data_IF_344466274723
#
_entry.id   IF_344466274723
#
_cell.length_a   1.000
_cell.length_b   1.000
_cell.length_c   1.000
_cell.angle_alpha   90.00
_cell.angle_beta   90.00
_cell.angle_gamma   90.00
#
_symmetry.space_group_name_H-M   'P 1'
#
loop_
_entity.id
_entity.type
_entity.pdbx_description
1 polymer ?
#
# COMPACT_ATOMS: atom_id res chain seq x y z
N UNK A 1 12.57 8.29 -8.08
CA UNK A 1 12.62 7.35 -9.15
C UNK A 1 11.73 5.75 -8.31
N UNK A 2 10.75 6.16 -8.79
CA UNK A 2 9.80 4.70 -7.94
C UNK A 2 8.76 4.32 -8.51
N UNK A 3 8.86 4.80 -10.24
CA UNK A 3 7.97 4.11 -10.78
C UNK A 3 7.91 2.41 -11.45
N UNK A 4 9.27 2.29 -11.42
CA UNK A 4 9.87 0.69 -11.01
C UNK A 4 8.62 -0.50 -10.29
N UNK A 5 8.15 0.72 -9.25
CA UNK A 5 7.34 -0.48 -8.40
C UNK A 5 5.55 -0.46 -8.84
N UNK A 6 5.28 -1.28 -9.05
CA UNK A 6 3.75 -1.65 -9.40
C UNK A 6 2.72 -0.75 -7.92
N UNK A 7 1.69 -0.03 -8.51
CA UNK A 7 0.96 0.86 -7.90
C UNK A 7 -0.21 0.18 -7.47
N UNK A 8 -0.74 0.08 -6.02
CA UNK A 8 -1.95 -0.42 -5.58
C UNK A 8 -2.84 1.02 -4.92
N UNK A 9 -4.40 0.99 -5.49
CA UNK A 9 -4.54 2.44 -4.56
C UNK A 9 -5.56 1.17 -3.53
N UNK A 10 -5.38 2.01 -2.44
CA UNK A 10 -7.11 1.86 -1.51
C UNK A 10 -7.82 2.78 -0.91
N UNK A 11 -9.01 1.59 -0.50
CA UNK A 11 -9.91 2.40 0.19
C UNK A 11 -9.72 3.56 1.41
N UNK A 12 -10.46 4.45 1.63
CA UNK A 12 -9.83 6.10 2.38
C UNK A 12 -9.91 5.12 3.47
N UNK A 13 -10.76 4.49 4.47
CA UNK A 13 -10.55 3.80 5.67
C UNK A 13 -8.82 3.11 5.82
N UNK A 14 -8.46 2.48 4.87
CA UNK A 14 -7.31 1.99 4.67
C UNK A 14 -6.19 3.07 4.69
N UNK A 15 -6.34 3.71 3.88
CA UNK A 15 -5.49 5.09 3.52
C UNK A 15 -5.23 5.79 5.06
N UNK A 16 -6.11 5.87 5.66
CA UNK A 16 -6.25 6.39 7.35
C UNK A 16 -5.43 5.18 8.40
N UNK A 17 -5.59 3.94 8.10
CA UNK A 17 -5.06 3.11 8.33
C UNK A 17 -3.18 3.05 8.29
N UNK A 18 -2.87 2.78 6.88
CA UNK A 18 -1.86 2.92 6.50
C UNK A 18 -0.86 3.95 6.78
N UNK A 19 -1.55 5.31 6.95
CA UNK A 19 -0.72 6.77 7.44
C UNK A 19 -0.35 6.93 8.78
N UNK A 20 -1.15 5.58 9.71
CA UNK A 20 -0.99 5.38 11.14
C UNK A 20 -0.25 4.27 11.36
N UNK A 21 0.44 3.84 10.14
CA UNK A 21 1.64 2.51 10.41
C UNK A 21 0.91 0.93 10.39
N UNK A 22 -0.08 1.19 10.44
CA UNK A 22 -1.23 -0.24 10.59
C UNK A 22 -0.69 -1.07 9.16
N UNK A 23 -0.57 -1.96 9.44
CA UNK A 23 -0.52 -3.32 7.96
C UNK A 23 -2.04 -3.41 7.42
N UNK A 24 -2.25 -3.53 6.20
CA UNK A 24 -3.88 -4.00 5.62
C UNK A 24 -3.62 -4.97 5.06
N UNK A 25 -4.78 -6.17 5.03
CA UNK A 25 -5.16 -7.28 4.74
C UNK A 25 -5.18 -7.09 3.17
N UNK A 26 -4.84 -8.12 2.53
CA UNK A 26 -4.46 -8.14 0.82
C UNK A 26 -5.64 -8.38 0.38
N UNK A 27 -6.52 -9.50 1.10
CA UNK A 27 -8.17 -9.65 0.25
C UNK A 27 -8.94 -8.35 0.77
N UNK A 28 -8.80 -7.61 1.26
CA UNK A 28 -9.16 -6.04 1.37
C UNK A 28 -9.02 -5.13 0.42
N UNK A 29 -7.97 -5.53 -0.70
CA UNK A 29 -7.10 -4.57 -1.43
C UNK A 29 -7.47 -5.14 -2.41
N UNK A 30 -8.04 -4.19 -3.86
CA UNK A 30 -8.38 -4.29 -5.00
C UNK A 30 -7.03 -4.39 -6.13
N UNK A 31 -7.32 -4.86 -7.32
CA UNK A 31 -6.27 -4.68 -8.18
C UNK A 31 -5.36 -5.71 -8.11
N UNK A 32 -4.07 -5.55 -8.98
CA UNK A 32 -2.96 -6.71 -9.23
C UNK A 32 -2.13 -7.11 -8.14
N UNK A 33 -1.82 -7.88 -7.15
CA UNK A 33 -1.18 -7.89 -6.05
C UNK A 33 0.06 -8.80 -6.42
N UNK A 34 1.09 -7.92 -6.84
CA UNK A 34 2.49 -8.61 -7.11
C UNK A 34 3.51 -8.80 -5.61
N UNK A 35 3.96 -9.69 -5.38
CA UNK A 35 4.88 -9.95 -4.39
C UNK A 35 5.96 -8.83 -4.23
N UNK A 36 6.33 -8.34 -3.22
CA UNK A 36 7.09 -7.28 -2.92
C UNK A 36 6.73 -6.17 -3.20
N UNK A 37 7.49 -5.09 -2.91
CA UNK A 37 7.43 -3.68 -3.17
C UNK A 37 6.30 -2.78 -4.05
N UNK A 38 5.83 -2.16 -3.41
CA UNK A 38 4.72 -1.31 -4.09
C UNK A 38 4.25 -0.04 -3.70
N UNK A 39 3.88 0.92 -4.59
CA UNK A 39 3.28 2.19 -4.47
C UNK A 39 1.82 2.16 -3.81
N UNK A 40 1.71 2.83 -2.90
CA UNK A 40 0.47 2.70 -2.24
C UNK A 40 -0.61 4.20 -2.04
N UNK A 41 -1.65 4.15 -2.66
CA UNK A 41 -2.22 5.55 -3.31
C UNK A 41 -3.65 5.41 -2.42
N UNK A 42 -4.14 6.82 -2.33
CA UNK A 42 -5.39 6.76 -1.52
C UNK A 42 -6.65 6.64 -3.18
N UNK A 43 -7.95 6.53 -2.75
CA UNK A 43 -8.62 7.04 -3.58
C UNK A 43 -8.59 8.19 -4.73
N UNK A 44 -8.34 9.27 -3.78
CA UNK A 44 -8.21 11.02 -4.18
C UNK A 44 -6.82 10.55 -5.35
N UNK A 45 -5.91 9.52 -5.47
CA UNK A 45 -4.40 9.34 -6.12
C UNK A 45 -3.71 10.22 -5.35
N UNK A 46 -3.77 10.06 -3.94
CA UNK A 46 -2.68 11.08 -2.99
C UNK A 46 -1.30 10.03 -2.94
N UNK A 47 -0.08 10.23 -3.25
CA UNK A 47 0.83 8.70 -2.87
C UNK A 47 0.86 9.35 -1.51
N UNK A 48 1.03 8.20 -0.74
CA UNK A 48 0.67 7.40 0.92
C UNK A 48 1.85 7.17 1.30
N UNK A 49 3.18 6.61 0.12
CA UNK A 49 4.22 5.96 0.56
C UNK A 49 4.51 4.45 0.03
N UNK A 50 5.54 3.92 0.36
CA UNK A 50 5.87 2.14 -0.24
C UNK A 50 5.36 1.76 0.93
N UNK A 51 4.64 0.78 0.49
CA UNK A 51 4.59 -0.45 1.46
C UNK A 51 5.13 -2.19 0.28
N UNK A 52 5.28 -3.50 1.56
CA UNK A 52 4.90 -4.59 0.79
C UNK A 52 4.07 -5.77 0.94
N UNK A 53 3.71 -5.84 -0.52
CA UNK A 53 2.73 -7.11 -0.69
C UNK A 53 3.78 -8.38 -0.02
N UNK A 54 3.19 -8.74 0.80
CA UNK A 54 3.43 -10.60 0.69
C UNK A 54 2.46 -11.21 0.59
N UNK A 55 2.27 -12.04 -0.57
CA UNK A 55 0.93 -13.08 -0.39
C UNK A 55 1.11 -14.35 0.14
N UNK A 56 2.56 -15.12 0.93
CA UNK A 56 2.19 -15.81 1.69
C UNK A 56 1.65 -15.22 3.03
N UNK A 57 1.71 -14.13 3.48
CA UNK A 57 1.34 -13.74 5.00
C UNK A 57 -0.40 -13.07 4.46
N UNK A 58 -0.69 -12.84 3.18
CA UNK A 58 -2.31 -12.39 2.74
C UNK A 58 -1.90 -10.74 3.37
N UNK A 59 -0.74 -10.02 3.48
CA UNK A 59 -0.62 -8.59 4.09
C UNK A 59 -0.12 -7.89 3.15
N UNK A 60 -0.21 -6.61 3.13
CA UNK A 60 0.35 -5.29 2.69
C UNK A 60 1.07 -4.75 4.26
N UNK A 61 2.51 -4.77 4.18
CA UNK A 61 3.23 -3.85 5.45
C UNK A 61 3.79 -2.69 4.76
N UNK A 62 3.75 -1.30 6.00
CA UNK A 62 3.98 -0.12 5.42
C UNK A 62 5.75 0.04 5.85
N UNK A 63 6.17 -0.12 4.86
CA UNK A 63 8.01 -0.05 4.64
C UNK A 63 8.38 1.36 5.13
N UNK A 64 7.76 2.19 4.02
CA UNK A 64 8.09 3.83 4.22
C UNK A 64 7.30 4.83 4.21
N UNK A 65 7.10 5.47 5.11
CA UNK A 65 5.83 6.42 4.94
C UNK A 65 6.47 7.74 4.62
N UNK A 66 5.68 8.54 3.27
CA UNK A 66 6.17 9.97 3.40
C UNK A 66 5.61 10.97 4.65
N UNK A 67 6.40 11.55 5.45
CA UNK A 67 6.00 12.44 6.79
C UNK A 67 7.04 13.69 6.13
N UNK A 68 5.60 14.55 5.74
CA UNK A 68 6.18 15.87 5.36
C UNK A 68 6.13 16.65 6.60
#
# INVERSE_FOLDING_TARGET
>A
MLRCYPAVNVSEKQAIRFENGGELDLKRIKGEKNDGFCRVYSPEKKFLGLGRISLADGTLYVEKKLVY
#
